data_IF_925494844775
#
_entry.id   IF_925494844775
#
_cell.length_a   1.000
_cell.length_b   1.000
_cell.length_c   1.000
_cell.angle_alpha   90.00
_cell.angle_beta   90.00
_cell.angle_gamma   90.00
#
_symmetry.space_group_name_H-M   'P 1'
#
loop_
_entity.id
_entity.type
_entity.pdbx_description
1 polymer ?
#
# COMPACT_ATOMS: atom_id res chain seq x y z
N UNK A 1 11.98 -15.16 -8.59
CA UNK A 1 10.42 -15.20 -8.07
C UNK A 1 11.07 -13.53 -7.34
N UNK A 2 9.64 -12.89 -7.51
CA UNK A 2 9.96 -12.00 -6.87
C UNK A 2 9.03 -12.15 -5.61
N UNK A 3 9.29 -11.23 -4.32
CA UNK A 3 9.39 -11.30 -3.11
C UNK A 3 8.59 -9.63 -2.95
N UNK A 4 7.58 -9.77 -3.11
CA UNK A 4 7.05 -8.55 -3.01
C UNK A 4 6.22 -8.64 -1.44
N UNK A 5 6.25 -6.98 -1.29
CA UNK A 5 5.49 -6.54 0.00
C UNK A 5 4.48 -6.18 -0.38
N UNK A 6 3.24 -5.95 0.11
CA UNK A 6 2.03 -5.40 -0.76
C UNK A 6 1.50 -4.46 0.63
N UNK A 7 0.63 -3.01 0.59
CA UNK A 7 0.19 -2.38 1.16
C UNK A 7 -1.47 -2.52 0.21
N UNK A 8 -2.57 -1.92 1.29
CA UNK A 8 -3.59 -1.57 0.98
C UNK A 8 -4.34 -0.89 1.45
N UNK A 9 -4.67 0.21 0.83
CA UNK A 9 -5.66 1.24 1.73
C UNK A 9 -7.49 0.99 1.26
N UNK A 10 -8.30 0.80 1.96
CA UNK A 10 -9.47 0.66 1.58
C UNK A 10 -10.06 1.96 2.07
N UNK A 11 -11.29 2.30 1.00
CA UNK A 11 -11.96 3.44 1.26
C UNK A 11 -13.47 2.86 1.58
N UNK A 12 -14.22 3.72 1.88
CA UNK A 12 -15.67 3.47 2.48
C UNK A 12 -16.60 3.34 1.40
N UNK A 13 -16.03 4.42 -0.01
CA UNK A 13 -16.97 4.46 -1.09
C UNK A 13 -15.63 5.01 -1.82
N UNK A 14 -15.64 5.35 -3.54
CA UNK A 14 -14.67 5.07 -4.27
C UNK A 14 -13.45 4.09 -4.40
N UNK A 15 -12.32 4.76 -5.19
CA UNK A 15 -11.22 3.25 -5.52
C UNK A 15 -10.87 3.63 -4.06
N UNK A 16 -10.04 2.02 -4.19
CA UNK A 16 -9.09 1.37 -2.90
C UNK A 16 -7.67 1.34 -3.58
N UNK A 17 -6.44 1.95 -2.44
CA UNK A 17 -5.26 2.01 -2.96
C UNK A 17 -4.48 0.37 -2.95
N UNK A 18 -3.61 0.12 -3.84
CA UNK A 18 -2.62 -1.23 -3.51
C UNK A 18 -0.89 -0.24 -3.91
N UNK A 19 -0.24 -0.89 -3.30
CA UNK A 19 1.09 -0.96 -3.55
C UNK A 19 2.10 -2.58 -3.41
N UNK A 20 3.01 -2.28 -4.40
CA UNK A 20 3.53 -3.38 -4.37
C UNK A 20 5.19 -2.93 -4.31
N UNK A 21 5.84 -3.22 -3.08
CA UNK A 21 7.50 -3.35 -3.36
C UNK A 21 7.98 -4.63 -3.45
N UNK A 22 8.65 -4.97 -4.32
CA UNK A 22 10.14 -5.80 -4.43
C UNK A 22 10.96 -5.55 -4.06
N UNK A 23 11.81 -6.12 -2.40
CA UNK A 23 12.21 -5.76 -1.44
C UNK A 23 13.58 -6.52 -2.17
N UNK A 24 13.70 -7.08 -3.52
CA UNK A 24 14.75 -7.65 -3.88
C UNK A 24 15.48 -6.72 -5.06
N UNK A 25 14.28 -5.90 -5.36
CA UNK A 25 15.38 -4.96 -6.85
C UNK A 25 14.69 -3.44 -6.43
N UNK A 26 13.77 -3.34 -5.64
CA UNK A 26 13.55 -1.76 -5.23
C UNK A 26 12.81 -1.64 -6.08
N UNK A 27 12.00 -2.48 -6.98
CA UNK A 27 10.67 -1.86 -8.04
C UNK A 27 9.61 -1.90 -7.27
N UNK A 28 9.10 -0.36 -7.26
CA UNK A 28 8.13 -0.05 -6.43
C UNK A 28 6.76 0.41 -7.51
N UNK A 29 5.54 -0.01 -7.45
CA UNK A 29 4.43 -0.26 -7.96
C UNK A 29 3.53 0.55 -7.07
N UNK A 30 2.57 1.37 -8.03
CA UNK A 30 1.45 1.51 -7.39
C UNK A 30 0.12 1.86 -7.94
N UNK A 31 -1.20 1.98 -7.37
CA UNK A 31 -2.36 2.47 -8.49
C UNK A 31 -3.59 2.09 -7.54
N UNK A 32 -4.60 2.52 -8.13
CA UNK A 32 -6.28 2.09 -7.21
C UNK A 32 -6.96 2.26 -8.33
N UNK A 33 -8.10 1.47 -7.42
CA UNK A 33 -9.07 0.90 -8.15
C UNK A 33 -10.42 0.28 -7.28
N UNK A 34 -11.64 0.11 -8.08
CA UNK A 34 -12.22 -0.87 -7.63
C UNK A 34 -11.69 -2.09 -6.69
N UNK A 35 -12.78 -3.14 -5.96
CA UNK A 35 -12.35 -3.74 -5.27
C UNK A 35 -12.28 -5.14 -6.14
N UNK A 36 -12.49 -5.30 -7.16
CA UNK A 36 -12.70 -6.37 -7.84
C UNK A 36 -11.30 -6.25 -8.66
N UNK A 37 -10.29 -4.87 -8.80
CA UNK A 37 -8.92 -4.22 -9.50
C UNK A 37 -8.13 -5.00 -8.44
N UNK A 38 -8.15 -4.48 -7.38
CA UNK A 38 -7.42 -4.50 -6.49
C UNK A 38 -6.89 -6.22 -6.15
N UNK A 39 -7.89 -7.18 -5.96
CA UNK A 39 -7.94 -8.58 -5.85
C UNK A 39 -7.46 -9.34 -6.69
N UNK A 40 -7.73 -8.78 -8.38
CA UNK A 40 -6.68 -9.34 -9.67
C UNK A 40 -5.57 -8.75 -9.32
N UNK A 41 -5.17 -7.74 -8.83
CA UNK A 41 -3.53 -7.29 -8.20
C UNK A 41 -3.14 -8.28 -7.51
N UNK A 42 -3.00 -8.62 -6.27
CA UNK A 42 -3.20 -9.42 -5.37
C UNK A 42 -2.92 -10.88 -5.90
N UNK A 43 -4.26 -11.03 -6.69
CA UNK A 43 -3.54 -12.52 -6.76
C UNK A 43 -2.90 -12.78 -8.06
N UNK A 44 -2.75 -11.74 -8.65
CA UNK A 44 -1.50 -11.52 -9.70
C UNK A 44 -0.25 -11.79 -9.23
N UNK A 45 0.18 -10.82 -8.26
CA UNK A 45 1.78 -10.68 -8.06
C UNK A 45 1.74 -11.28 -6.71
N UNK A 46 0.91 -11.68 -6.30
CA UNK A 46 1.06 -13.08 -4.96
C UNK A 46 1.87 -12.56 -3.97
N UNK A 47 2.38 -11.12 -3.21
CA UNK A 47 2.73 -10.97 -2.16
C UNK A 47 2.76 -11.67 -0.94
N UNK A 48 4.05 -11.62 -1.16
CA UNK A 48 4.59 -12.26 0.32
C UNK A 48 4.16 -11.92 1.73
N UNK A 49 3.87 -10.92 1.49
CA UNK A 49 3.28 -10.16 3.26
C UNK A 49 2.44 -9.01 1.86
N UNK A 50 1.26 -8.82 3.18
CA UNK A 50 0.25 -7.54 3.14
C UNK A 50 0.10 -6.74 3.91
N UNK A 51 0.33 -5.50 4.07
CA UNK A 51 0.50 -4.84 4.97
C UNK A 51 -1.22 -4.10 4.44
N UNK A 52 -1.77 -3.41 5.92
CA UNK A 52 -3.25 -2.58 6.22
C UNK A 52 -3.24 -2.22 7.39
N UNK A 53 -4.01 -0.75 7.29
CA UNK A 53 -4.64 -0.57 8.52
C UNK A 53 -4.94 -1.57 9.50
N UNK A 54 -5.60 -1.19 10.67
CA UNK A 54 -6.13 -2.48 11.74
C UNK A 54 -7.45 -2.61 11.54
N UNK A 55 -7.64 -1.26 11.75
CA UNK A 55 -9.54 -1.35 10.97
C UNK A 55 -9.86 -2.11 10.47
N UNK A 56 -9.04 -2.33 8.96
CA UNK A 56 -9.59 -3.09 8.04
C UNK A 56 -9.30 -5.00 7.69
N UNK A 57 -8.59 -5.49 8.82
CA UNK A 57 -7.98 -6.47 9.36
C UNK A 57 -9.45 -7.57 8.72
N UNK A 58 -10.46 -7.17 9.16
CA UNK A 58 -11.61 -8.18 8.80
C UNK A 58 -11.99 -8.12 7.01
N UNK A 59 -12.01 -6.78 6.88
CA UNK A 59 -12.79 -6.65 5.89
C UNK A 59 -11.46 -7.20 4.49
N UNK A 60 -10.17 -7.33 4.79
CA UNK A 60 -9.40 -8.04 4.01
C UNK A 60 -9.50 -9.67 4.02
N UNK A 61 -10.14 -10.35 5.31
CA UNK A 61 -10.16 -11.48 5.30
C UNK A 61 -10.89 -12.03 4.43
N UNK A 62 -12.15 -10.67 4.43
CA UNK A 62 -13.49 -11.74 3.61
C UNK A 62 -13.20 -11.24 2.23
N UNK A 63 -12.64 -10.09 2.09
CA UNK A 63 -12.59 -10.07 0.76
C UNK A 63 -11.08 -10.88 -0.25
N UNK A 64 -9.94 -11.04 0.17
CA UNK A 64 -8.96 -11.85 -0.51
C UNK A 64 -9.06 -13.73 0.48
N UNK A 65 -9.56 -14.05 1.38
CA UNK A 65 -9.31 -15.34 2.03
C UNK A 65 -7.91 -15.50 3.44
N UNK A 66 -8.11 -16.45 4.07
CA UNK A 66 -6.78 -16.12 5.26
C UNK A 66 -5.23 -16.62 4.88
N UNK A 67 -5.25 -17.07 3.37
CA UNK A 67 -3.99 -17.31 2.99
C UNK A 67 -2.64 -16.44 2.93
N UNK A 68 -3.14 -15.45 3.07
CA UNK A 68 -1.72 -13.86 3.08
C UNK A 68 -1.32 -14.29 4.22
N UNK A 69 -0.18 -13.98 4.65
CA UNK A 69 0.14 -13.29 5.93
C UNK A 69 -0.38 -11.44 5.76
N UNK A 70 -0.46 -11.42 6.96
CA UNK A 70 -0.52 -9.70 7.21
C UNK A 70 0.39 -9.35 8.04
N UNK A 71 0.15 -8.15 8.32
CA UNK A 71 0.52 -7.08 9.47
C UNK A 71 -0.25 -5.95 9.20
N UNK A 72 -0.82 -5.38 10.91
CA UNK A 72 -1.62 -4.33 10.79
C UNK A 72 -0.71 -3.29 11.30
N UNK A 73 -1.21 -1.89 10.79
CA UNK A 73 -0.57 -0.68 11.25
C UNK A 73 -1.68 0.28 12.25
N UNK A 74 -1.48 0.93 12.46
CA UNK A 74 -2.54 2.07 13.00
C UNK A 74 -2.94 2.76 12.18
N UNK A 75 -3.99 3.30 12.02
CA UNK A 75 -5.51 4.07 11.68
C UNK A 75 -4.53 5.86 10.66
N UNK A 76 -3.67 6.14 11.65
CA UNK A 76 -3.11 7.45 11.45
C UNK A 76 -2.08 7.20 10.34
N UNK A 77 -1.45 5.70 10.26
CA UNK A 77 -0.28 5.61 9.27
C UNK A 77 -0.77 5.71 8.29
N UNK A 78 -2.41 5.36 7.82
CA UNK A 78 -3.12 5.74 6.16
C UNK A 78 -3.98 6.57 6.16
N UNK A 79 -3.79 8.22 6.88
CA UNK A 79 -4.04 9.45 6.84
C UNK A 79 -3.03 10.06 4.67
N UNK A 80 -4.54 10.32 4.33
CA UNK A 80 -3.62 11.03 2.62
C UNK A 80 -2.41 11.64 3.29
N UNK A 81 -2.65 12.77 4.23
CA UNK A 81 -1.48 13.96 4.25
C UNK A 81 0.03 13.32 4.62
N UNK A 82 -0.40 12.28 5.43
CA UNK A 82 1.14 11.41 6.42
C UNK A 82 1.61 10.88 5.36
N UNK A 83 0.76 9.91 4.28
CA UNK A 83 1.53 8.99 3.56
C UNK A 83 1.88 9.89 2.28
N UNK A 84 1.16 11.05 1.72
CA UNK A 84 1.85 12.02 0.68
C UNK A 84 3.08 12.61 1.48
N UNK A 85 2.90 13.20 2.19
CA UNK A 85 4.30 13.74 2.98
C UNK A 85 5.33 12.89 3.08
N UNK A 86 5.57 11.51 3.55
CA UNK A 86 6.25 10.42 3.53
C UNK A 86 7.00 10.05 1.71
N UNK A 87 5.71 9.92 0.99
CA UNK A 87 6.55 9.93 -0.26
C UNK A 87 7.14 11.04 -0.90
N UNK A 88 7.11 12.20 -0.35
CA UNK A 88 7.24 13.23 -1.35
C UNK A 88 8.94 13.28 -0.14
N UNK A 89 8.60 13.15 0.60
CA UNK A 89 10.12 12.82 1.50
C UNK A 89 10.91 12.03 1.26
N UNK A 90 10.49 10.47 1.07
CA UNK A 90 11.25 9.65 0.19
C UNK A 90 12.27 9.77 -0.80
N UNK A 91 11.62 10.60 -2.02
CA UNK A 91 11.98 10.68 -3.25
C UNK A 91 12.39 12.29 -3.67
N UNK A 92 12.67 12.65 -2.41
CA UNK A 92 13.34 14.27 -2.64
C UNK A 92 12.40 15.24 -3.76
N UNK A 93 10.83 15.02 -3.89
CA UNK A 93 10.33 15.78 -4.63
C UNK A 93 9.46 16.76 -4.09
N UNK A 94 8.66 17.80 -5.17
CA UNK A 94 7.99 18.82 -4.56
C UNK A 94 6.39 18.41 -4.67
N UNK A 95 6.01 17.54 -5.70
CA UNK A 95 4.50 16.73 -6.28
C UNK A 95 4.94 15.34 -6.67
N UNK A 96 3.97 14.97 -6.88
CA UNK A 96 4.31 13.28 -7.57
C UNK A 96 3.70 13.34 -8.84
N UNK A 97 3.35 14.75 -9.75
CA UNK A 97 3.39 14.70 -10.99
C UNK A 97 4.31 13.90 -11.71
N UNK A 98 5.67 13.99 -11.29
CA UNK A 98 6.68 13.68 -12.36
C UNK A 98 6.55 11.63 -12.24
N UNK A 99 5.34 10.80 -10.98
CA UNK A 99 5.25 9.65 -11.14
C UNK A 99 3.81 9.35 -11.29
N UNK A 100 3.01 10.35 -12.15
CA UNK A 100 1.87 10.33 -12.53
C UNK A 100 0.72 9.76 -11.45
N UNK A 101 1.00 9.84 -10.29
CA UNK A 101 -0.03 9.60 -9.15
C UNK A 101 -0.37 10.87 -8.15
N UNK A 102 -0.70 12.06 -8.93
CA UNK A 102 -0.79 13.04 -7.89
C UNK A 102 -2.08 13.56 -7.78
N UNK A 103 -2.74 12.83 -8.20
CA UNK A 103 -5.00 12.74 -8.13
C UNK A 103 -5.36 11.50 -7.91
N UNK A 104 -4.25 10.65 -7.40
CA UNK A 104 -4.14 9.07 -7.00
C UNK A 104 -4.13 8.90 -5.44
N UNK A 105 -5.18 9.79 -4.72
CA UNK A 105 -4.97 9.48 -3.62
C UNK A 105 -4.82 8.37 -2.41
N UNK A 106 -5.78 7.38 -2.85
CA UNK A 106 -5.71 5.81 -2.35
C UNK A 106 -4.41 5.12 -2.99
N UNK A 107 -4.23 5.10 -3.69
CA UNK A 107 -2.87 4.84 -4.39
C UNK A 107 -1.72 5.58 -3.17
N UNK A 108 -1.63 7.02 -3.39
CA UNK A 108 -0.71 7.37 -2.64
C UNK A 108 -0.91 7.20 -0.79
N UNK A 109 -1.65 6.82 -0.72
CA UNK A 109 -2.13 6.50 0.77
C UNK A 109 -1.45 4.94 1.06
N UNK A 110 -1.72 4.27 0.38
CA UNK A 110 -1.08 2.63 -0.38
C UNK A 110 0.63 2.55 0.18
N UNK A 111 1.20 3.87 -0.69
CA UNK A 111 2.51 4.12 -0.99
C UNK A 111 2.78 4.38 -0.29
N UNK A 112 2.51 5.14 0.83
CA UNK A 112 2.93 6.07 1.50
C UNK A 112 3.10 4.61 2.95
N UNK A 113 2.11 4.20 3.41
CA UNK A 113 2.12 3.14 4.18
C UNK A 113 3.23 1.81 4.11
N UNK A 114 3.38 1.60 2.84
CA UNK A 114 4.34 0.69 2.57
C UNK A 114 5.72 1.00 2.55
N UNK A 115 6.45 2.27 2.76
CA UNK A 115 7.41 2.91 3.25
C UNK A 115 7.51 2.97 4.58
N UNK A 116 6.69 3.93 5.30
CA UNK A 116 6.30 3.76 6.61
C UNK A 116 6.52 2.39 7.37
N UNK A 117 6.43 1.47 6.54
CA UNK A 117 6.32 -0.10 7.23
C UNK A 117 8.00 -0.54 7.45
N UNK A 118 8.30 -0.06 6.33
CA UNK A 118 9.67 -0.61 5.74
C UNK A 118 10.83 0.34 6.83
N UNK A 119 10.52 1.42 7.20
CA UNK A 119 11.71 2.07 7.93
C UNK A 119 11.25 1.87 9.30
N UNK A 120 9.70 1.54 9.95
CA UNK A 120 10.11 0.59 11.11
C UNK A 120 10.44 -0.82 11.69
N UNK A 121 10.63 -1.42 10.50
CA UNK A 121 11.38 -2.72 10.27
C UNK A 121 12.92 -2.65 10.79
N UNK A 122 13.31 -1.48 9.92
CA UNK A 122 15.08 -0.87 10.12
C UNK A 122 15.31 -0.43 11.30
N UNK A 123 14.08 0.25 12.41
CA UNK A 123 14.40 0.73 13.77
C UNK A 123 14.14 0.16 14.66
N UNK A 124 14.13 -1.34 14.09
CA UNK A 124 13.84 -2.34 15.28
C UNK A 124 15.08 -3.24 15.37
#
# INVERSE_FOLDING_TARGET
QNNYLASIHFQSKGNHGIAFLDISTGEFLTGEGNILQIEKLIQSFKPSEVVLSRSFSNQFEKTFGKDFYKFTLEEWVYTTDFTREKLLSHFEVSSLKGFGIDEMEAAQTAAGAILYYLESLENK
#
